data_IF_810003745782
#
_entry.id   IF_810003745782
#
_cell.length_a   1.000
_cell.length_b   1.000
_cell.length_c   1.000
_cell.angle_alpha   90.00
_cell.angle_beta   90.00
_cell.angle_gamma   90.00
#
_symmetry.space_group_name_H-M   'P 1'
#
loop_
_entity.id
_entity.type
_entity.pdbx_description
1 polymer ?
#
# COMPACT_ATOMS: atom_id res chain seq x y z
N UNK A 1 -9.17 -19.24 -12.59
CA UNK A 1 -10.19 -18.34 -12.78
C UNK A 1 -9.70 -16.74 -12.80
N UNK A 2 -10.55 -15.73 -13.00
CA UNK A 2 -10.35 -14.59 -12.96
C UNK A 2 -10.82 -13.79 -12.21
N UNK A 3 -9.84 -12.42 -12.11
CA UNK A 3 -10.26 -11.53 -11.71
C UNK A 3 -11.87 -10.69 -11.46
N UNK A 4 -12.66 -10.83 -10.50
CA UNK A 4 -14.03 -10.62 -10.20
C UNK A 4 -14.49 -9.18 -9.83
N UNK A 5 -14.92 -8.17 -9.58
CA UNK A 5 -15.80 -7.26 -9.52
C UNK A 5 -16.71 -7.70 -7.88
N UNK A 6 -16.22 -7.37 -6.98
CA UNK A 6 -17.20 -7.65 -5.80
C UNK A 6 -18.23 -6.88 -5.64
N UNK A 7 -19.63 -6.84 -5.96
CA UNK A 7 -20.58 -6.41 -5.94
C UNK A 7 -21.49 -6.76 -4.54
N UNK A 8 -21.58 -6.11 -3.46
CA UNK A 8 -22.28 -6.37 -2.51
C UNK A 8 -24.03 -6.00 -2.55
N UNK A 9 -24.56 -7.00 -2.23
CA UNK A 9 -26.19 -6.65 -2.46
C UNK A 9 -26.77 -5.09 -1.71
N UNK A 10 -26.39 -4.92 -0.80
CA UNK A 10 -26.63 -3.40 -0.56
C UNK A 10 -25.42 -2.74 -0.35
N UNK A 11 -25.05 -1.42 -0.80
CA UNK A 11 -24.21 0.03 -0.72
C UNK A 11 -24.60 1.19 -0.23
N UNK A 12 -25.43 1.18 0.90
CA UNK A 12 -26.22 2.19 1.01
C UNK A 12 -25.87 3.61 0.69
N UNK A 13 -23.96 3.73 0.93
CA UNK A 13 -22.97 4.74 1.26
C UNK A 13 -22.87 5.83 -0.01
N UNK A 14 -22.84 5.32 -1.25
CA UNK A 14 -22.70 6.24 -2.33
C UNK A 14 -23.28 5.42 -3.80
N UNK A 15 -23.40 5.46 -5.29
CA UNK A 15 -23.46 5.05 -5.81
C UNK A 15 -22.30 4.99 -6.69
N UNK A 16 -21.70 3.68 -7.36
CA UNK A 16 -20.34 3.34 -7.26
C UNK A 16 -20.35 3.09 -9.42
N UNK A 17 -21.11 2.47 -9.66
CA UNK A 17 -20.94 2.57 -11.08
C UNK A 17 -20.73 3.97 -11.47
N UNK A 18 -19.54 3.57 -12.48
CA UNK A 18 -19.06 4.61 -13.63
C UNK A 18 -17.53 5.22 -12.51
N UNK A 19 -17.39 4.51 -11.65
CA UNK A 19 -15.45 4.60 -11.49
C UNK A 19 -15.20 4.21 -11.88
N UNK A 20 -13.79 4.53 -12.31
CA UNK A 20 -12.41 3.93 -12.90
C UNK A 20 -11.77 3.04 -11.89
N UNK A 21 -12.77 2.69 -10.84
CA UNK A 21 -12.12 0.99 -9.86
C UNK A 21 -13.05 0.52 -9.09
N UNK A 22 -13.09 -0.43 -8.95
CA UNK A 22 -13.97 -0.97 -8.24
C UNK A 22 -13.91 -0.86 -6.61
N UNK A 23 -15.31 -1.61 -6.06
CA UNK A 23 -15.08 -1.36 -4.61
C UNK A 23 -14.81 -2.78 -4.32
N UNK A 24 -14.11 -3.60 -4.66
CA UNK A 24 -13.17 -4.59 -4.52
C UNK A 24 -12.94 -5.70 -5.78
N UNK A 25 -12.27 -6.25 -5.59
CA UNK A 25 -11.92 -7.67 -6.04
C UNK A 25 -11.87 -8.94 -5.56
N UNK A 26 -12.05 -10.31 -5.90
CA UNK A 26 -12.30 -11.56 -5.54
C UNK A 26 -11.35 -12.67 -6.42
N UNK A 27 -10.58 -13.23 -6.10
CA UNK A 27 -10.24 -14.44 -6.86
C UNK A 27 -10.08 -15.76 -6.35
N UNK A 28 -10.52 -16.70 -6.57
CA UNK A 28 -10.18 -18.38 -5.62
C UNK A 28 -10.93 -17.60 -4.16
N UNK A 29 -10.06 -17.48 -3.28
CA UNK A 29 -10.11 -17.75 -1.98
C UNK A 29 -9.92 -16.27 -1.44
N UNK A 30 -9.71 -15.76 -2.44
CA UNK A 30 -8.66 -14.10 -2.06
C UNK A 30 -9.86 -12.94 -2.14
N UNK A 31 -9.82 -11.73 -1.82
CA UNK A 31 -10.42 -10.80 -1.94
C UNK A 31 -9.72 -9.15 -1.17
N UNK A 32 -9.89 -8.59 -2.11
CA UNK A 32 -9.44 -7.35 -1.85
C UNK A 32 -10.50 -6.18 -1.90
N UNK A 33 -10.05 -5.35 -0.99
CA UNK A 33 -11.42 -3.86 -1.21
C UNK A 33 -10.42 -2.64 -1.73
N UNK A 34 -11.15 -2.08 -2.32
CA UNK A 34 -10.25 -0.49 -2.27
C UNK A 34 -10.43 0.11 -1.12
N UNK A 35 -9.97 1.00 -1.17
CA UNK A 35 -9.38 2.11 0.41
C UNK A 35 -10.93 2.86 0.41
N UNK A 36 -11.40 2.73 2.01
CA UNK A 36 -12.77 3.74 1.95
C UNK A 36 -12.78 4.34 3.25
N UNK A 37 -13.12 5.75 2.59
CA UNK A 37 -13.32 6.46 4.51
C UNK A 37 -14.57 6.49 4.31
N UNK A 38 -15.04 7.53 5.37
CA UNK A 38 -16.17 7.58 6.05
C UNK A 38 -17.31 8.52 5.41
N UNK A 39 -16.55 9.00 3.87
CA UNK A 39 -17.16 9.57 3.11
C UNK A 39 -18.51 8.82 2.51
N UNK A 40 -19.85 9.65 1.99
CA UNK A 40 -21.40 9.14 2.19
C UNK A 40 -21.75 10.33 0.96
N UNK A 41 -22.93 9.33 0.03
CA UNK A 41 -23.64 11.02 -0.66
C UNK A 41 -24.70 11.33 -0.09
N UNK A 42 -24.75 12.61 0.50
CA UNK A 42 -25.86 13.15 1.12
C UNK A 42 -26.82 13.98 -0.46
N UNK A 43 -27.93 13.39 -0.22
CA UNK A 43 -29.27 13.33 -1.55
C UNK A 43 -29.44 14.89 -0.97
N UNK A 44 -29.51 14.86 0.07
CA UNK A 44 -30.08 16.62 0.49
C UNK A 44 -29.27 17.91 -0.34
N UNK A 45 -28.13 17.27 -0.34
CA UNK A 45 -27.28 18.26 -0.97
C UNK A 45 -26.50 17.79 -2.14
N UNK A 46 -26.63 17.02 -3.15
CA UNK A 46 -26.30 16.35 -4.12
C UNK A 46 -24.52 16.05 -4.20
N UNK A 47 -24.27 15.59 -3.00
CA UNK A 47 -22.87 15.76 -2.97
C UNK A 47 -22.26 14.55 -1.86
N UNK A 48 -20.91 14.62 -1.84
CA UNK A 48 -20.35 13.29 -0.81
C UNK A 48 -20.01 14.62 -0.10
N UNK A 49 -20.65 13.94 1.31
CA UNK A 49 -20.26 14.52 2.96
C UNK A 49 -19.23 13.66 3.65
N UNK A 50 -18.70 14.05 4.62
CA UNK A 50 -17.79 14.19 5.47
C UNK A 50 -17.64 14.59 6.60
N UNK A 51 -17.88 13.82 7.86
CA UNK A 51 -17.94 14.70 9.52
C UNK A 51 -18.15 13.29 10.25
N UNK A 52 -17.75 14.24 11.60
CA UNK A 52 -18.17 13.44 12.50
C UNK A 52 -16.45 13.17 13.16
N UNK A 53 -16.04 12.73 14.87
CA UNK A 53 -15.02 12.73 14.96
C UNK A 53 -14.12 11.18 14.88
N UNK A 54 -13.22 10.76 14.91
CA UNK A 54 -12.65 9.86 14.49
C UNK A 54 -13.26 8.45 14.92
N UNK A 55 -14.02 8.23 15.90
CA UNK A 55 -14.69 6.89 16.33
C UNK A 55 -15.63 6.70 15.31
N UNK A 56 -16.33 7.98 14.95
CA UNK A 56 -17.85 7.64 13.62
C UNK A 56 -16.96 7.24 12.61
N UNK A 57 -15.86 7.86 12.18
CA UNK A 57 -15.47 7.76 10.86
C UNK A 57 -14.73 6.59 10.84
N UNK A 58 -14.12 6.10 11.82
CA UNK A 58 -13.46 4.54 11.21
C UNK A 58 -14.65 3.84 10.98
N UNK A 59 -15.36 4.15 12.02
CA UNK A 59 -16.49 2.47 11.86
C UNK A 59 -17.60 2.62 10.77
N UNK A 60 -17.65 3.56 10.35
CA UNK A 60 -18.05 4.03 8.75
C UNK A 60 -16.99 3.15 7.64
N UNK A 61 -16.33 3.61 7.83
CA UNK A 61 -15.10 3.28 6.90
C UNK A 61 -14.73 1.46 6.99
N UNK A 62 -14.44 1.16 8.02
CA UNK A 62 -14.70 -0.45 8.43
C UNK A 62 -16.04 -1.30 8.01
N UNK A 63 -17.24 -0.68 8.58
CA UNK A 63 -17.99 -1.37 7.78
C UNK A 63 -18.62 -1.47 6.41
N UNK A 64 -18.00 -0.09 5.30
CA UNK A 64 -18.22 -0.15 3.90
C UNK A 64 -16.96 -1.72 3.78
N UNK A 65 -15.70 -1.62 4.61
CA UNK A 65 -15.00 -2.77 3.49
C UNK A 65 -15.57 -3.88 3.93
N UNK A 66 -15.82 -3.99 4.97
CA UNK A 66 -16.73 -5.56 5.91
C UNK A 66 -17.73 -6.16 4.95
N UNK A 67 -18.78 -4.60 4.84
CA UNK A 67 -20.00 -5.19 3.60
C UNK A 67 -19.35 -5.55 2.20
N UNK A 68 -18.37 -4.71 1.80
CA UNK A 68 -17.60 -5.35 0.26
C UNK A 68 -17.39 -6.70 0.99
N UNK A 69 -16.32 -7.22 1.53
CA UNK A 69 -16.19 -8.64 1.63
C UNK A 69 -17.27 -9.40 2.32
N UNK A 70 -17.84 -9.12 2.52
CA UNK A 70 -19.50 -10.52 3.10
C UNK A 70 -20.14 -10.26 1.18
N UNK A 71 -19.85 -9.76 0.78
CA UNK A 71 -20.47 -9.59 -0.87
C UNK A 71 -19.72 -10.85 -1.79
N UNK A 72 -18.21 -11.18 -1.00
CA UNK A 72 -17.52 -12.48 -1.72
C UNK A 72 -17.29 -13.52 -0.38
N UNK A 73 -18.69 -13.21 0.49
CA UNK A 73 -18.81 -14.34 1.66
C UNK A 73 -18.03 -14.70 2.55
N UNK A 74 -17.14 -13.76 2.68
CA UNK A 74 -16.31 -13.66 3.42
C UNK A 74 -16.53 -12.35 5.25
N UNK A 75 -16.01 -12.31 6.16
CA UNK A 75 -15.88 -11.63 7.35
C UNK A 75 -14.46 -11.75 8.15
N UNK A 76 -14.79 -10.49 9.11
CA UNK A 76 -13.78 -10.31 10.03
C UNK A 76 -12.96 -11.26 9.86
N UNK A 77 -13.28 -12.66 10.46
CA UNK A 77 -12.09 -13.62 10.81
C UNK A 77 -11.26 -14.19 9.12
N UNK A 78 -11.81 -13.84 8.19
CA UNK A 78 -10.91 -14.07 6.84
C UNK A 78 -10.30 -12.87 6.42
N UNK A 79 -10.17 -11.75 7.22
CA UNK A 79 -8.91 -11.05 6.82
C UNK A 79 -7.38 -11.03 7.61
N UNK A 80 -6.44 -11.03 6.14
CA UNK A 80 -5.13 -10.85 6.75
C UNK A 80 -4.53 -9.88 6.89
N UNK A 81 -4.64 -8.92 6.17
CA UNK A 81 -4.20 -7.42 5.78
C UNK A 81 -5.04 -6.12 6.18
N UNK A 82 -5.05 -5.48 6.75
CA UNK A 82 -5.43 -3.92 7.02
C UNK A 82 -4.22 -3.08 6.45
N UNK A 83 -4.81 -2.13 5.48
CA UNK A 83 -4.14 -0.84 5.75
C UNK A 83 -5.01 0.15 5.93
N UNK A 84 -4.16 1.41 7.07
CA UNK A 84 -4.60 2.48 7.23
C UNK A 84 -4.21 3.64 7.19
N UNK A 85 -4.15 4.46 5.92
CA UNK A 85 -4.27 5.14 5.79
C UNK A 85 -4.92 5.87 6.74
N UNK A 86 -4.35 6.83 7.44
CA UNK A 86 -4.28 7.93 8.28
C UNK A 86 -3.91 9.36 8.64
N UNK A 87 -4.02 10.86 8.27
CA UNK A 87 -4.49 11.77 7.89
C UNK A 87 -3.46 12.20 9.06
N UNK A 88 -2.64 13.06 8.97
CA UNK A 88 -1.95 14.61 10.31
C UNK A 88 -2.73 15.22 10.75
N UNK A 89 -4.23 15.21 10.25
CA UNK A 89 -5.34 15.77 11.26
C UNK A 89 -5.86 14.78 12.09
N UNK A 90 -5.92 13.57 11.77
CA UNK A 90 -6.28 12.18 12.57
C UNK A 90 -5.21 11.77 13.26
N UNK A 91 -4.29 11.62 12.95
CA UNK A 91 -3.12 11.28 13.72
C UNK A 91 -3.30 10.98 15.29
N UNK A 92 -3.65 12.67 15.88
CA UNK A 92 -3.67 12.58 17.68
C UNK A 92 -4.92 11.84 17.79
N UNK A 93 -5.94 11.24 17.28
CA UNK A 93 -7.08 10.84 17.78
C UNK A 93 -6.96 9.57 17.13
N UNK A 94 -6.13 8.95 16.95
CA UNK A 94 -5.94 7.57 16.06
C UNK A 94 -6.17 6.14 16.81
N UNK A 95 -5.94 6.21 18.60
CA UNK A 95 -6.31 5.47 19.25
C UNK A 95 -8.37 5.24 19.18
N UNK A 96 -8.58 5.81 18.69
CA UNK A 96 -10.34 5.60 18.69
C UNK A 96 -10.34 4.84 17.48
N UNK A 97 -9.43 4.77 16.30
CA UNK A 97 -9.52 4.04 15.02
C UNK A 97 -9.36 2.37 15.33
N UNK A 98 -8.31 2.50 16.44
CA UNK A 98 -7.79 1.26 17.13
C UNK A 98 -8.82 0.29 17.74
N UNK A 99 -9.53 1.22 18.72
CA UNK A 99 -10.60 0.38 19.32
C UNK A 99 -11.67 0.44 18.74
N UNK A 100 -12.03 0.71 17.31
CA UNK A 100 -12.96 0.65 16.74
C UNK A 100 -12.87 -0.87 16.01
N UNK A 101 -11.36 -0.74 15.41
CA UNK A 101 -11.17 -1.88 15.27
C UNK A 101 -10.88 -3.14 16.02
N UNK A 102 -10.65 -2.86 16.96
CA UNK A 102 -10.67 -4.12 17.92
C UNK A 102 -11.57 -4.81 18.76
N UNK A 103 -13.23 -3.76 18.48
CA UNK A 103 -14.02 -4.07 19.13
C UNK A 103 -14.81 -4.96 17.31
N UNK A 104 -14.39 -4.79 16.30
CA UNK A 104 -15.14 -5.14 15.08
C UNK A 104 -14.24 -6.79 14.56
N UNK A 105 -13.21 -6.84 15.16
CA UNK A 105 -12.42 -7.80 14.61
C UNK A 105 -12.05 -8.71 16.10
N UNK A 106 -12.40 -8.52 17.10
CA UNK A 106 -12.49 -9.19 18.67
C UNK A 106 -11.16 -10.04 18.80
N UNK A 107 -10.97 -11.31 18.59
CA UNK A 107 -10.47 -11.96 19.31
C UNK A 107 -8.96 -12.52 17.65
N UNK A 108 -9.32 -11.98 16.39
CA UNK A 108 -9.06 -12.19 15.18
C UNK A 108 -7.80 -10.76 15.43
N UNK A 109 -6.57 -11.27 14.94
CA UNK A 109 -5.54 -9.99 14.85
C UNK A 109 -4.92 -9.76 13.16
N UNK A 110 -5.57 -9.28 12.62
CA UNK A 110 -4.71 -9.17 10.97
C UNK A 110 -3.48 -8.59 11.14
N UNK A 111 -2.65 -8.28 10.21
CA UNK A 111 -1.56 -7.26 10.19
C UNK A 111 -2.34 -6.24 10.14
N UNK A 112 -2.23 -5.22 10.68
CA UNK A 112 -2.13 -3.71 10.20
C UNK A 112 -1.02 -2.78 10.08
N UNK A 113 -1.20 -2.21 8.99
CA UNK A 113 -0.12 -1.65 7.87
C UNK A 113 -0.97 0.15 8.17
N UNK A 114 -0.06 0.60 9.06
CA UNK A 114 -0.23 2.16 9.34
C UNK A 114 -0.05 3.35 8.70
N UNK A 115 -0.19 4.06 7.35
CA UNK A 115 0.57 4.56 6.56
C UNK A 115 -0.07 6.14 7.19
N UNK A 116 0.79 7.13 7.24
CA UNK A 116 0.32 8.71 8.00
C UNK A 116 0.63 9.48 6.50
N UNK A 117 -0.50 10.08 6.21
CA UNK A 117 -0.70 11.02 4.99
C UNK A 117 -0.88 12.47 5.50
N UNK A 118 -0.54 13.22 4.47
CA UNK A 118 -1.08 14.43 4.16
C UNK A 118 -2.26 14.84 4.81
N UNK A 119 -3.08 14.09 3.56
CA UNK A 119 -4.66 14.26 3.59
C UNK A 119 -5.07 13.31 2.64
N UNK A 120 -6.16 12.73 2.71
CA UNK A 120 -7.15 11.58 1.75
C UNK A 120 -7.57 12.54 0.79
N UNK A 121 -7.93 12.13 -0.43
CA UNK A 121 -8.22 12.61 -1.61
C UNK A 121 -10.28 13.08 -0.96
N UNK A 122 -10.84 12.90 -0.50
CA UNK A 122 -11.57 13.16 0.48
C UNK A 122 -11.48 14.05 1.95
N UNK A 123 -11.92 15.60 1.52
CA UNK A 123 -11.18 16.54 2.04
C UNK A 123 -12.08 16.08 3.74
N UNK A 124 -10.90 16.36 4.84
CA UNK A 124 -12.27 16.04 6.42
C UNK A 124 -12.19 15.05 6.53
N UNK A 125 -11.61 13.74 6.07
CA UNK A 125 -12.13 12.45 6.15
C UNK A 125 -10.15 12.35 7.05
N UNK A 126 -10.64 11.75 7.95
CA UNK A 126 -9.09 10.85 8.81
C UNK A 126 -8.73 9.75 8.79
N UNK A 127 -9.60 9.08 8.26
CA UNK A 127 -8.81 7.63 8.22
C UNK A 127 -9.61 7.02 6.73
N UNK A 128 -8.44 6.34 5.96
CA UNK A 128 -9.28 5.23 4.80
C UNK A 128 -8.54 4.02 5.21
N UNK A 129 -9.53 3.10 4.78
CA UNK A 129 -9.18 1.53 5.34
C UNK A 129 -9.53 0.78 4.59
N UNK A 130 -8.29 -0.06 3.80
CA UNK A 130 -8.48 -1.21 2.81
C UNK A 130 -8.53 -2.69 3.53
N UNK A 131 -8.66 -3.49 3.28
CA UNK A 131 -8.51 -5.19 3.59
C UNK A 131 -8.20 -6.00 2.53
N UNK A 132 -7.44 -7.01 3.01
CA UNK A 132 -6.93 -8.17 2.25
C UNK A 132 -7.63 -9.12 3.42
N UNK A 133 -8.03 -9.85 2.37
CA UNK A 133 -8.65 -11.33 3.01
C UNK A 133 -9.02 -12.80 2.14
N UNK A 134 -9.05 -13.79 2.84
CA UNK A 134 -8.38 -15.27 2.48
C UNK A 134 -9.69 -15.65 3.11
N UNK A 135 -10.43 -16.90 2.30
CA UNK A 135 -11.36 -17.55 3.18
C UNK A 135 -11.07 -18.56 3.79
N UNK A 136 -11.57 -18.39 4.87
CA UNK A 136 -11.14 -19.48 6.55
C UNK A 136 -9.66 -18.80 7.30
N UNK A 137 -9.67 -17.30 6.30
CA UNK A 137 -8.58 -16.66 7.50
C UNK A 137 -7.12 -17.26 6.68
N UNK A 138 -6.24 -16.51 6.75
CA UNK A 138 -4.81 -16.23 6.45
C UNK A 138 -4.16 -16.94 8.06
N UNK A 139 -2.84 -17.39 7.85
CA UNK A 139 -2.49 -17.91 9.13
C UNK A 139 -1.77 -17.02 10.06
N UNK A 140 -2.35 -17.04 11.18
CA UNK A 140 -1.77 -15.48 11.79
C UNK A 140 -0.13 -16.21 12.42
N UNK A 141 0.56 -15.30 12.26
CA UNK A 141 2.05 -16.05 13.12
C UNK A 141 2.32 -15.19 14.03
N UNK A 142 2.00 -15.41 14.95
CA UNK A 142 1.94 -14.87 16.60
C UNK A 142 4.04 -14.36 16.42
N UNK A 143 4.13 -13.01 16.38
CA UNK A 143 5.59 -12.21 17.24
C UNK A 143 5.16 -12.60 18.56
N UNK A 144 6.29 -12.81 19.20
CA UNK A 144 6.93 -13.16 20.63
C UNK A 144 6.74 -11.69 21.02
N UNK A 145 5.94 -12.12 22.64
CA UNK A 145 5.78 -10.50 23.44
C UNK A 145 6.14 -9.19 23.36
N UNK A 146 7.50 -9.20 22.95
CA UNK A 146 8.60 -8.75 23.22
C UNK A 146 9.06 -7.37 22.36
N UNK A 147 7.72 -7.75 20.89
CA UNK A 147 7.85 -6.44 20.08
C UNK A 147 6.91 -5.80 20.05
N UNK A 148 5.67 -5.62 21.25
CA UNK A 148 4.50 -5.22 21.49
C UNK A 148 4.67 -3.94 21.95
N UNK A 149 5.47 -3.39 22.79
CA UNK A 149 5.45 -2.19 23.43
C UNK A 149 5.71 -0.90 22.29
N UNK A 150 5.73 -0.68 21.59
CA UNK A 150 6.45 0.48 20.60
C UNK A 150 4.88 1.29 20.14
N UNK A 151 3.60 1.56 20.89
CA UNK A 151 2.58 1.99 20.11
C UNK A 151 1.36 1.00 19.56
N UNK A 152 0.10 1.89 19.75
CA UNK A 152 -0.92 0.37 19.05
C UNK A 152 -0.24 -0.03 17.24
N UNK A 153 -0.20 0.90 16.72
CA UNK A 153 0.16 0.77 14.72
C UNK A 153 1.63 -0.36 14.93
N UNK A 154 2.48 -0.59 16.49
CA UNK A 154 3.64 -1.38 16.41
C UNK A 154 3.13 -2.74 16.68
N UNK A 155 1.55 -3.33 17.08
CA UNK A 155 1.07 -4.09 17.92
C UNK A 155 0.77 -5.66 16.74
N UNK A 156 0.61 -5.16 15.77
CA UNK A 156 -0.53 -6.36 15.31
C UNK A 156 0.47 -7.14 14.56
N UNK A 157 -0.04 -8.90 14.53
CA UNK A 157 0.67 -9.96 13.89
C UNK A 157 1.43 -10.21 12.46
N UNK A 158 2.02 -10.89 12.21
CA UNK A 158 2.97 -11.25 10.81
C UNK A 158 1.53 -12.37 10.50
N UNK A 159 0.96 -11.72 9.52
CA UNK A 159 -0.03 -13.01 8.58
C UNK A 159 0.31 -13.19 7.28
N UNK A 160 0.39 -14.68 6.71
CA UNK A 160 0.27 -15.76 6.16
C UNK A 160 -1.20 -15.53 5.11
N UNK A 161 -0.93 -15.14 4.09
CA UNK A 161 -1.93 -15.78 2.75
C UNK A 161 -1.88 -17.18 2.53
N UNK A 162 -3.05 -17.76 1.94
CA UNK A 162 -3.11 -19.29 1.06
C UNK A 162 -1.75 -19.27 -0.01
N UNK A 163 -1.91 -18.01 -0.51
CA UNK A 163 -0.85 -17.43 -1.77
C UNK A 163 0.87 -17.38 -0.94
N UNK A 164 1.02 -17.99 0.18
CA UNK A 164 2.36 -17.80 0.16
C UNK A 164 3.03 -16.11 0.54
N UNK A 165 1.64 -15.34 0.69
CA UNK A 165 2.43 -13.91 0.90
C UNK A 165 1.96 -13.70 2.68
N UNK A 166 3.39 -13.16 2.74
CA UNK A 166 3.49 -13.04 4.36
C UNK A 166 3.81 -11.57 4.57
N UNK A 167 2.33 -10.47 5.19
CA UNK A 167 2.55 -9.52 5.57
C UNK A 167 3.04 -9.15 6.27
N UNK A 168 3.77 -8.16 6.66
CA UNK A 168 4.66 -7.43 8.23
C UNK A 168 3.61 -5.94 8.58
N UNK A 169 3.33 -5.75 9.77
CA UNK A 169 3.48 -4.57 9.81
C UNK A 169 3.80 -3.12 9.86
N UNK A 170 3.46 -2.11 9.25
CA UNK A 170 4.34 -1.11 9.57
C UNK A 170 5.65 -1.13 10.25
N UNK A 171 6.86 -1.01 10.02
CA UNK A 171 7.36 -0.56 10.68
C UNK A 171 8.27 0.17 11.01
N UNK A 172 8.50 0.94 12.39
CA UNK A 172 9.03 2.31 12.74
C UNK A 172 10.11 1.69 13.56
N UNK A 173 11.25 2.93 13.67
CA UNK A 173 12.33 2.97 14.23
C UNK A 173 12.29 3.75 15.21
N UNK A 174 11.51 2.67 16.30
CA UNK A 174 11.44 2.99 17.67
C UNK A 174 12.11 1.65 18.47
N UNK A 175 12.46 1.65 19.43
CA UNK A 175 13.03 0.82 20.97
C UNK A 175 11.82 0.02 21.23
N UNK A 176 12.05 -0.50 22.52
CA UNK A 176 10.72 -0.75 23.37
C UNK A 176 10.38 -0.20 24.09
N UNK A 177 10.73 1.18 24.42
CA UNK A 177 10.08 2.34 25.54
C UNK A 177 9.87 3.36 24.69
N UNK A 178 9.31 3.12 22.99
CA UNK A 178 8.92 3.50 22.22
C UNK A 178 9.51 5.07 21.94
N UNK A 179 10.56 5.07 22.51
CA UNK A 179 11.75 6.10 21.40
C UNK A 179 12.15 5.87 20.33
N UNK A 180 12.47 7.04 19.59
CA UNK A 180 12.86 6.83 18.32
C UNK A 180 14.73 6.43 18.48
N UNK A 181 15.49 5.64 17.99
CA UNK A 181 16.49 5.21 17.32
C UNK A 181 17.32 6.22 16.80
N UNK A 182 18.24 6.39 16.64
CA UNK A 182 19.39 6.92 15.73
C UNK A 182 19.05 8.06 15.51
N UNK A 183 18.37 9.25 16.46
CA UNK A 183 17.72 10.54 16.11
C UNK A 183 18.66 11.44 15.40
N UNK A 184 17.60 11.93 14.03
CA UNK A 184 18.68 12.96 13.36
C UNK A 184 19.76 11.77 12.19
N UNK A 185 19.53 10.60 12.08
CA UNK A 185 20.27 9.45 11.07
C UNK A 185 19.12 8.47 10.33
N UNK A 186 19.12 9.12 9.44
CA UNK A 186 18.13 9.06 7.92
C UNK A 186 18.11 7.05 8.11
N UNK A 187 19.82 6.97 7.51
CA UNK A 187 20.42 5.95 7.55
C UNK A 187 20.58 4.58 8.25
N UNK A 188 21.01 5.53 9.55
CA UNK A 188 21.03 4.63 10.77
C UNK A 188 19.32 4.30 11.04
N UNK A 189 18.49 4.74 11.27
CA UNK A 189 17.13 4.54 11.10
C UNK A 189 16.35 3.68 9.99
N UNK A 190 16.72 3.52 8.80
CA UNK A 190 16.29 2.65 7.54
C UNK A 190 17.38 1.20 7.85
N UNK A 191 18.17 1.40 8.21
CA UNK A 191 18.96 0.15 8.82
C UNK A 191 18.08 -0.72 9.84
N UNK A 192 17.67 0.44 11.00
CA UNK A 192 16.82 -0.80 11.87
C UNK A 192 15.75 -1.26 11.57
N UNK A 193 15.03 -0.43 11.35
CA UNK A 193 13.95 -0.84 10.02
C UNK A 193 14.19 -2.01 9.50
N UNK A 194 15.31 -1.87 8.48
CA UNK A 194 15.46 -3.59 7.63
C UNK A 194 15.77 -4.57 8.79
N UNK A 195 16.52 -4.20 9.94
CA UNK A 195 16.80 -5.42 11.01
C UNK A 195 15.60 -5.97 11.47
N UNK A 196 14.83 -5.08 11.74
CA UNK A 196 13.52 -5.71 12.95
C UNK A 196 12.65 -6.44 11.57
N UNK A 197 12.79 -5.67 10.35
CA UNK A 197 11.82 -7.07 9.38
C UNK A 197 12.75 -8.02 8.86
N UNK A 198 13.88 -8.05 8.96
CA UNK A 198 14.32 -9.31 9.14
C UNK A 198 13.91 -10.26 10.39
N UNK A 199 13.87 -9.63 11.84
CA UNK A 199 13.57 -10.56 13.20
C UNK A 199 11.97 -10.61 13.09
N UNK A 200 11.37 -9.67 12.46
CA UNK A 200 9.89 -10.86 11.85
C UNK A 200 9.58 -11.43 11.18
N UNK A 201 10.38 -11.85 9.90
CA UNK A 201 10.78 -13.07 8.59
C UNK A 201 11.40 -13.93 9.56
N UNK A 202 12.58 -13.91 10.33
CA UNK A 202 13.30 -15.16 11.11
C UNK A 202 11.88 -15.87 11.67
N UNK A 203 11.17 -15.16 12.23
CA UNK A 203 10.22 -16.48 13.36
C UNK A 203 9.34 -16.56 12.83
N UNK A 204 9.02 -16.85 11.37
CA UNK A 204 7.84 -17.53 10.22
C UNK A 204 8.84 -17.75 9.84
N UNK A 205 10.20 -18.35 9.86
CA UNK A 205 11.31 -19.33 8.69
C UNK A 205 11.32 -18.52 7.82
N UNK A 206 11.51 -17.76 7.74
CA UNK A 206 11.89 -16.37 6.22
C UNK A 206 12.82 -15.66 6.45
N UNK A 207 13.86 -14.72 5.61
CA UNK A 207 14.82 -13.49 5.78
C UNK A 207 14.27 -12.51 4.62
N UNK A 208 15.43 -11.63 4.56
CA UNK A 208 14.86 -10.48 3.78
C UNK A 208 15.31 -10.86 2.49
N UNK A 209 16.18 -11.93 1.98
CA UNK A 209 15.95 -12.69 0.67
C UNK A 209 14.50 -13.61 0.34
N UNK A 210 13.47 -12.83 0.72
CA UNK A 210 11.94 -13.29 0.50
C UNK A 210 11.18 -12.07 0.17
N UNK A 211 12.05 -11.16 0.31
CA UNK A 211 10.87 -9.93 0.67
C UNK A 211 10.88 -9.28 -0.81
N UNK A 212 9.32 -9.35 -1.04
CA UNK A 212 8.82 -8.64 -2.79
C UNK A 212 8.70 -7.25 -2.60
N UNK A 213 8.23 -6.60 -1.79
CA UNK A 213 8.45 -4.93 -1.85
C UNK A 213 8.98 -4.77 -0.62
N UNK A 214 9.25 -3.44 -0.45
CA UNK A 214 10.04 -2.60 0.20
C UNK A 214 8.97 -1.40 -0.17
N UNK A 215 8.64 -0.79 0.81
CA UNK A 215 7.76 0.62 0.63
C UNK A 215 8.30 1.23 1.77
N UNK A 216 8.54 2.51 1.21
CA UNK A 216 8.78 3.68 2.91
C UNK A 216 8.29 4.83 2.45
N UNK A 217 8.39 5.55 3.36
CA UNK A 217 7.61 6.62 4.13
C UNK A 217 8.64 7.23 4.98
N UNK A 218 8.91 8.64 4.12
CA UNK A 218 10.19 9.05 5.04
C UNK A 218 9.61 10.69 5.03
N UNK A 219 10.59 11.73 5.37
CA UNK A 219 10.39 13.15 6.09
C UNK A 219 11.12 13.99 5.03
N UNK A 220 10.56 15.68 4.59
CA UNK A 220 11.32 15.98 3.10
C UNK A 220 12.47 16.51 3.50
N UNK A 221 12.86 16.57 4.81
CA UNK A 221 14.11 16.81 5.02
C UNK A 221 15.58 15.43 5.04
N UNK A 222 14.59 14.31 4.29
CA UNK A 222 15.82 13.15 4.30
C UNK A 222 16.26 13.27 3.03
N UNK A 223 15.43 14.21 2.14
CA UNK A 223 15.31 13.78 0.63
C UNK A 223 16.80 13.69 -0.33
N UNK A 224 17.70 14.95 0.39
CA UNK A 224 18.90 15.00 0.13
C UNK A 224 19.71 13.24 0.19
N UNK A 225 19.90 13.10 1.71
CA UNK A 225 20.37 11.86 2.28
C UNK A 225 19.98 10.28 1.59
N UNK A 226 18.90 10.69 0.81
CA UNK A 226 17.67 9.22 0.57
C UNK A 226 18.45 8.26 -0.36
N UNK A 227 19.90 8.75 -1.10
CA UNK A 227 20.58 8.40 -1.91
C UNK A 227 21.08 7.39 -1.20
N UNK A 228 21.71 8.04 0.19
CA UNK A 228 22.59 6.79 1.21
C UNK A 228 21.60 5.86 1.92
N UNK A 229 21.00 5.75 1.29
CA UNK A 229 20.26 3.98 1.97
C UNK A 229 20.20 3.17 0.98
N UNK A 230 20.78 3.48 -0.48
CA UNK A 230 20.92 2.51 -1.04
C UNK A 230 22.15 1.35 -0.82
N UNK A 231 22.94 1.84 0.26
CA UNK A 231 24.09 1.09 0.60
C UNK A 231 23.62 -0.14 1.81
N UNK A 232 22.28 0.68 2.67
CA UNK A 232 22.05 -0.34 3.19
C UNK A 232 21.31 -1.37 2.69
N UNK A 233 20.04 -0.94 1.57
CA UNK A 233 19.63 -2.17 0.71
C UNK A 233 20.59 -3.33 0.12
N UNK A 234 21.37 -2.41 -0.48
CA UNK A 234 23.02 -3.50 -1.04
C UNK A 234 23.48 -4.13 0.02
N UNK A 235 23.16 -4.43 1.09
CA UNK A 235 23.86 -5.10 1.89
C UNK A 235 22.96 -5.74 2.72
N UNK A 236 21.92 -5.77 2.62
CA UNK A 236 20.28 -6.70 3.16
C UNK A 236 19.74 -7.24 2.29
N UNK A 237 19.24 -6.77 1.05
CA UNK A 237 18.64 -7.08 0.11
C UNK A 237 19.64 -7.86 -0.68
N UNK A 238 18.41 -8.71 -1.64
CA UNK A 238 19.01 -9.19 -2.65
C UNK A 238 20.28 -10.10 -2.79
N UNK A 239 19.85 -11.19 -1.74
CA UNK A 239 20.79 -12.14 -1.46
C UNK A 239 19.88 -13.63 -2.44
N UNK A 240 18.87 -13.50 -2.97
CA UNK A 240 18.58 -14.27 -3.58
C UNK A 240 19.02 -13.83 -4.93
N UNK A 241 19.03 -12.80 -5.03
CA UNK A 241 19.99 -12.76 -6.44
C UNK A 241 18.64 -11.35 -7.53
N UNK A 242 18.03 -11.46 -6.93
CA UNK A 242 16.33 -10.02 -7.15
C UNK A 242 16.02 -9.71 -5.94
N UNK A 243 16.36 -8.10 -6.25
CA UNK A 243 15.81 -7.23 -5.13
C UNK A 243 14.26 -7.11 -5.27
N UNK A 244 13.39 -6.49 -4.11
CA UNK A 244 12.24 -6.17 -3.67
C UNK A 244 12.07 -5.14 -5.17
N UNK A 245 10.35 -5.11 -5.13
CA UNK A 245 9.81 -3.95 -5.51
C UNK A 245 10.59 -2.81 -4.73
N UNK A 246 10.54 -1.61 -5.13
CA UNK A 246 10.57 -0.32 -3.97
C UNK A 246 9.80 0.68 -4.04
N UNK A 247 9.50 1.62 -3.19
CA UNK A 247 8.68 2.92 -3.72
C UNK A 247 9.10 3.69 -2.30
N UNK A 248 9.17 5.15 -2.58
CA UNK A 248 9.67 6.00 -1.62
C UNK A 248 9.01 6.76 -1.23
N UNK A 249 7.61 7.53 -0.61
CA UNK A 249 7.40 8.57 -0.42
C UNK A 249 7.38 9.54 0.68
N UNK A 250 7.30 11.00 0.17
CA UNK A 250 7.67 12.06 1.59
C UNK A 250 6.66 12.61 2.41
N UNK A 251 6.36 12.72 3.27
CA UNK A 251 5.18 13.05 4.15
C UNK A 251 5.87 13.71 5.11
N UNK A 252 5.09 15.33 5.64
CA UNK A 252 5.57 16.23 6.16
C UNK A 252 6.10 16.07 8.00
N UNK A 253 5.19 14.66 8.45
CA UNK A 253 5.26 14.22 9.57
C UNK A 253 4.84 12.32 9.55
N UNK A 254 5.73 11.73 10.13
CA UNK A 254 5.68 9.85 10.65
C UNK A 254 4.57 9.94 11.86
N UNK A 255 4.56 8.84 12.46
CA UNK A 255 4.03 8.57 13.48
C UNK A 255 4.61 8.89 14.89
N UNK A 256 5.60 9.10 14.85
CA UNK A 256 6.12 9.80 16.09
C UNK A 256 7.16 10.92 16.02
N UNK A 257 7.36 11.71 16.72
CA UNK A 257 8.63 12.94 16.19
C UNK A 257 9.47 12.57 16.34
N UNK A 258 10.50 12.80 15.40
CA UNK A 258 11.64 12.59 15.17
C UNK A 258 12.14 10.92 14.17
N UNK A 259 11.37 10.24 14.22
CA UNK A 259 11.29 9.60 12.82
C UNK A 259 11.20 10.07 11.60
N UNK A 260 12.06 9.30 10.83
CA UNK A 260 12.50 10.01 9.56
C UNK A 260 12.31 8.75 8.79
N UNK A 261 11.89 8.02 9.18
CA UNK A 261 11.63 6.47 7.71
C UNK A 261 10.27 5.83 8.46
N UNK A 262 9.42 5.01 7.71
CA UNK A 262 8.84 4.09 8.25
C UNK A 262 8.99 3.32 7.05
N UNK A 263 8.50 1.76 7.23
CA UNK A 263 9.07 0.54 6.39
C UNK A 263 7.69 -0.56 6.58
N UNK A 264 7.18 -0.38 5.14
CA UNK A 264 6.15 -1.77 4.64
C UNK A 264 6.94 -2.39 3.74
N UNK A 265 6.93 -3.97 4.46
CA UNK A 265 8.03 -4.83 3.96
C UNK A 265 6.37 -6.26 3.85
N UNK A 266 7.11 -6.66 2.31
CA UNK A 266 6.08 -8.09 1.95
C UNK A 266 7.12 -9.23 1.41
N UNK A 267 6.82 -10.11 1.98
CA UNK A 267 7.54 -11.41 1.66
C UNK A 267 6.85 -12.61 1.11
N UNK A 268 6.95 -13.40 0.17
CA UNK A 268 6.97 -14.36 -0.21
C UNK A 268 7.40 -15.79 0.11
N UNK A 269 6.89 -16.94 0.12
CA UNK A 269 7.59 -17.99 1.00
C UNK A 269 7.33 -18.84 -0.98
N UNK A 270 6.80 -18.34 -2.17
CA UNK A 270 7.49 -18.65 -3.16
C UNK A 270 8.90 -18.24 -3.79
N UNK A 271 9.80 -18.94 -4.45
CA UNK A 271 10.80 -18.46 -5.28
C UNK A 271 10.58 -17.02 -6.05
N UNK A 272 11.79 -15.98 -5.99
CA UNK A 272 11.30 -14.97 -6.60
C UNK A 272 12.27 -14.88 -8.39
N UNK A 273 11.67 -14.14 -9.21
CA UNK A 273 11.77 -14.17 -10.50
C UNK A 273 11.52 -13.07 -10.83
N UNK A 274 12.87 -12.30 -11.02
CA UNK A 274 12.50 -10.35 -11.61
C UNK A 274 11.88 -10.42 -12.65
N UNK A 275 10.82 -9.45 -13.50
CA UNK A 275 10.35 -9.00 -14.45
C UNK A 275 11.33 -7.81 -14.33
N UNK A 276 11.45 -7.77 -16.07
CA UNK A 276 12.11 -5.94 -15.94
C UNK A 276 12.15 -5.91 -17.58
N UNK A 277 10.94 -4.81 -18.55
CA UNK A 277 11.13 -5.10 -19.94
C UNK A 277 12.33 -4.77 -20.73
N UNK A 278 13.69 -5.06 -20.16
CA UNK A 278 14.70 -4.49 -20.59
C UNK A 278 15.06 -3.03 -20.35
N UNK A 279 14.73 -2.49 -19.61
CA UNK A 279 15.36 -1.04 -18.10
C UNK A 279 16.65 -1.43 -17.65
N UNK A 280 17.38 -0.74 -18.96
CA UNK A 280 19.13 -0.95 -17.88
C UNK A 280 19.12 -0.29 -16.88
N UNK A 281 18.27 0.96 -16.51
CA UNK A 281 18.67 1.48 -15.08
C UNK A 281 18.06 0.66 -13.85
N UNK A 282 17.54 -0.59 -14.15
CA UNK A 282 17.71 -1.53 -13.30
C UNK A 282 18.80 -2.28 -12.81
N UNK A 283 19.71 -2.36 -13.90
CA UNK A 283 20.76 -2.77 -13.16
C UNK A 283 21.94 -2.70 -12.74
N UNK A 284 22.40 -1.60 -12.19
CA UNK A 284 22.89 -0.75 -11.26
C UNK A 284 21.74 -0.37 -10.00
N UNK A 285 20.34 -0.59 -9.56
CA UNK A 285 19.60 -0.14 -8.57
C UNK A 285 19.49 -1.39 -7.59
N UNK A 286 19.23 -0.94 -6.46
CA UNK A 286 18.86 -2.05 -5.17
C UNK A 286 17.52 -2.31 -5.01
N UNK A 287 16.62 -1.92 -6.31
CA UNK A 287 14.91 -2.15 -6.22
C UNK A 287 14.97 -3.23 -7.86
N UNK A 288 13.89 -3.52 -8.03
CA UNK A 288 13.48 -4.58 -9.40
C UNK A 288 12.35 -3.81 -10.01
N UNK A 289 11.98 -3.48 -10.70
CA UNK A 289 10.44 -2.90 -11.05
C UNK A 289 9.76 -3.44 -11.38
N UNK A 290 9.51 -4.51 -10.93
CA UNK A 290 8.39 -5.95 -10.79
C UNK A 290 9.16 -6.98 -10.19
N UNK A 291 8.93 -8.05 -9.40
CA UNK A 291 9.05 -9.45 -8.92
C UNK A 291 7.64 -10.04 -9.14
N UNK A 292 8.21 -11.77 -10.06
CA UNK A 292 6.72 -12.48 -9.86
C UNK A 292 7.54 -13.36 -8.63
N UNK A 293 6.53 -13.91 -7.84
CA UNK A 293 6.10 -14.74 -6.46
C UNK A 293 5.11 -15.56 -6.46
N UNK A 294 5.09 -16.97 -6.95
CA UNK A 294 4.04 -17.76 -7.26
C UNK A 294 2.83 -17.07 -8.58
N UNK A 295 1.46 -16.51 -7.93
CA UNK A 295 0.54 -15.82 -9.31
C UNK A 295 0.68 -14.44 -8.77
N UNK A 296 1.01 -13.77 -7.41
CA UNK A 296 1.28 -12.57 -7.58
C UNK A 296 2.62 -11.88 -8.47
N UNK A 297 2.26 -10.90 -9.02
CA UNK A 297 3.23 -10.17 -9.38
C UNK A 297 3.54 -8.30 -9.06
N UNK A 298 4.38 -8.41 -7.77
CA UNK A 298 4.60 -7.31 -7.07
C UNK A 298 5.34 -6.01 -7.34
N UNK A 299 5.24 -4.74 -7.78
CA UNK A 299 5.82 -4.25 -8.23
C UNK A 299 6.32 -2.95 -7.69
N UNK A 300 7.44 -2.43 -8.11
CA UNK A 300 7.41 -1.28 -7.65
C UNK A 300 6.78 0.09 -8.02
N UNK A 301 7.33 1.69 -7.01
CA UNK A 301 6.32 2.76 -7.83
C UNK A 301 6.78 3.34 -8.64
N UNK A 302 5.52 3.43 -9.92
CA UNK A 302 5.76 4.45 -10.74
C UNK A 302 5.55 5.69 -10.89
N UNK A 303 6.35 6.63 -11.32
CA UNK A 303 6.31 8.01 -11.61
C UNK A 303 6.09 8.32 -12.91
N UNK A 304 5.93 9.47 -13.49
CA UNK A 304 6.32 10.20 -14.56
C UNK A 304 8.21 9.76 -15.12
N UNK A 305 8.57 9.14 -15.29
CA UNK A 305 10.37 9.09 -15.74
C UNK A 305 10.21 8.48 -16.51
N UNK A 306 10.98 9.09 -17.83
CA UNK A 306 11.64 8.58 -19.06
C UNK A 306 12.77 7.56 -18.27
N UNK A 307 12.41 6.19 -18.73
CA UNK A 307 13.38 5.17 -18.55
C UNK A 307 14.94 4.92 -19.28
N UNK A 308 14.82 5.72 -20.26
CA UNK A 308 16.01 5.94 -20.91
C UNK A 308 17.32 7.02 -20.53
N UNK A 309 16.71 8.68 -20.86
CA UNK A 309 17.22 9.52 -19.98
C UNK A 309 16.96 9.67 -18.30
N UNK A 310 16.34 8.77 -17.78
CA UNK A 310 16.07 9.43 -16.11
C UNK A 310 15.99 10.83 -16.05
N UNK A 311 14.76 11.27 -17.34
CA UNK A 311 14.80 12.79 -16.45
C UNK A 311 13.20 12.35 -16.55
N UNK A 312 12.12 13.22 -15.21
CA UNK A 312 11.09 13.89 -15.10
C UNK A 312 10.37 14.34 -15.79
N UNK A 313 9.48 13.61 -16.73
CA UNK A 313 8.45 13.86 -17.96
C UNK A 313 7.48 14.96 -17.13
N UNK A 314 6.61 15.65 -18.05
CA UNK A 314 5.73 16.76 -17.85
C UNK A 314 5.37 16.98 -16.37
N UNK A 315 6.86 18.02 -15.41
CA UNK A 315 6.59 18.19 -14.58
C UNK A 315 5.25 19.21 -13.23
N UNK A 316 4.80 20.14 -14.94
CA UNK A 316 3.26 21.17 -14.01
C UNK A 316 2.62 20.49 -14.52
N UNK A 317 2.10 18.83 -15.00
CA UNK A 317 0.88 18.23 -15.86
C UNK A 317 0.00 16.74 -15.04
N UNK A 318 -0.35 17.05 -14.48
CA UNK A 318 -0.31 15.86 -13.70
C UNK A 318 -1.36 14.58 -14.26
N UNK A 319 -2.25 15.07 -15.16
CA UNK A 319 -2.85 13.88 -16.55
C UNK A 319 -1.67 13.52 -17.40
N UNK A 320 -0.91 14.41 -17.88
CA UNK A 320 0.11 13.62 -18.59
C UNK A 320 1.08 12.62 -17.69
N UNK A 321 1.51 13.38 -16.34
CA UNK A 321 2.84 12.53 -15.31
C UNK A 321 1.29 11.07 -14.91
N UNK A 322 0.12 10.95 -14.91
CA UNK A 322 -0.13 9.96 -15.01
C UNK A 322 -0.47 9.39 -16.03
N UNK A 323 -0.46 9.78 -16.81
CA UNK A 323 0.04 9.16 -19.07
C UNK A 323 1.17 8.01 -18.61
N UNK A 324 1.81 8.91 -18.40
CA UNK A 324 3.55 7.90 -18.19
C UNK A 324 3.35 7.04 -17.47
N UNK A 325 2.56 7.08 -16.17
CA UNK A 325 3.08 6.35 -15.08
C UNK A 325 2.06 5.12 -15.24
N UNK A 326 0.98 5.10 -16.15
CA UNK A 326 0.14 3.99 -16.15
C UNK A 326 0.38 3.09 -17.40
N UNK A 327 1.39 3.97 -18.41
CA UNK A 327 2.19 3.60 -19.67
C UNK A 327 3.32 2.44 -19.05
N UNK A 328 4.07 3.11 -18.04
CA UNK A 328 5.28 1.85 -17.69
C UNK A 328 4.36 0.76 -17.18
N UNK A 329 3.39 1.06 -16.02
CA UNK A 329 2.75 0.05 -15.12
C UNK A 329 2.48 -0.98 -16.56
N UNK A 330 1.44 -0.47 -17.58
CA UNK A 330 1.22 -1.51 -18.83
C UNK A 330 2.18 -2.38 -19.40
N UNK A 331 3.50 -1.60 -19.57
CA UNK A 331 4.77 -2.09 -20.17
C UNK A 331 5.72 -3.40 -19.49
N UNK A 332 5.14 -3.15 -18.27
CA UNK A 332 5.39 -4.08 -17.10
C UNK A 332 4.81 -5.35 -17.05
N UNK A 333 3.31 -4.63 -17.39
CA UNK A 333 2.60 -6.27 -17.58
C UNK A 333 2.35 -7.07 -18.94
N UNK A 334 2.83 -6.02 -19.90
CA UNK A 334 2.49 -6.71 -21.00
C UNK A 334 3.99 -7.42 -21.38
N UNK A 335 5.25 -7.29 -21.12
CA UNK A 335 6.11 -7.77 -20.54
C UNK A 335 6.19 -9.36 -19.50
N UNK A 336 5.19 -9.43 -18.59
CA UNK A 336 4.99 -10.10 -17.86
C UNK A 336 3.86 -11.27 -18.26
N UNK A 337 3.24 -11.06 -19.30
CA UNK A 337 2.39 -11.95 -20.12
C UNK A 337 0.68 -11.42 -19.73
N UNK A 338 1.12 -10.13 -19.00
CA UNK A 338 -0.53 -9.72 -18.62
C UNK A 338 -0.66 -8.64 -19.19
N UNK A 339 -2.51 -7.94 -18.71
CA UNK A 339 -2.78 -6.88 -19.45
C UNK A 339 -3.88 -6.18 -18.32
N UNK A 340 -4.50 -5.13 -18.94
CA UNK A 340 -4.66 -4.27 -17.76
C UNK A 340 -6.13 -4.69 -16.82
N UNK A 341 -6.09 -5.76 -17.43
CA UNK A 341 -7.48 -6.51 -16.59
C UNK A 341 -6.96 -7.61 -15.79
N UNK A 342 -5.92 -7.23 -15.48
CA UNK A 342 -4.79 -8.61 -14.12
C UNK A 342 -4.30 -7.44 -13.14
N UNK A 343 -4.72 -6.30 -13.02
CA UNK A 343 -4.34 -5.44 -12.24
C UNK A 343 -5.24 -5.66 -11.15
N UNK A 344 -4.52 -6.21 -10.12
CA UNK A 344 -4.92 -6.37 -8.84
C UNK A 344 -5.47 -4.77 -7.73
N UNK A 345 -4.44 -4.25 -7.75
CA UNK A 345 -4.51 -3.27 -6.73
C UNK A 345 -3.62 -2.00 -7.09
N UNK A 346 -4.25 -0.89 -6.60
CA UNK A 346 -3.24 0.48 -6.93
C UNK A 346 -3.46 1.18 -5.66
N UNK A 347 -2.41 1.43 -5.04
CA UNK A 347 -2.37 2.79 -4.04
C UNK A 347 -1.44 3.77 -4.79
N UNK A 348 -2.28 5.02 -5.16
CA UNK A 348 -1.90 6.51 -5.60
C UNK A 348 -1.78 7.26 -4.81
N UNK A 349 -0.48 8.01 -4.99
CA UNK A 349 0.10 9.08 -3.72
C UNK A 349 0.08 9.94 -5.14
N UNK A 350 -0.30 11.64 -4.76
CA UNK A 350 -1.09 12.48 -5.34
C UNK A 350 -0.04 13.59 -4.14
N UNK A 351 0.23 14.34 -5.33
CA UNK A 351 0.90 15.38 -4.02
C UNK A 351 0.31 16.41 -3.99
N UNK A 352 0.02 16.60 -2.63
CA UNK A 352 -1.01 17.70 -2.05
C UNK A 352 -1.47 19.27 -2.79
N UNK A 353 -0.34 19.07 -3.41
CA UNK A 353 -0.60 20.43 -4.40
C UNK A 353 -1.05 20.50 -5.54
N UNK A 354 -1.18 19.41 -6.41
CA UNK A 354 -1.53 18.70 -7.29
C UNK A 354 -3.01 18.28 -7.45
N UNK A 355 -4.00 18.15 -6.26
CA UNK A 355 -4.86 17.25 -5.98
C UNK A 355 -5.95 18.06 -6.34
N UNK A 356 -6.06 19.42 -7.06
CA UNK A 356 -7.22 20.39 -7.90
C UNK A 356 -7.08 19.53 -8.98
N UNK A 357 -6.29 19.09 -9.90
CA UNK A 357 -6.38 18.39 -11.16
C UNK A 357 -6.23 16.84 -11.00
N UNK A 358 -6.51 16.38 -10.21
CA UNK A 358 -6.62 14.50 -9.90
C UNK A 358 -8.01 14.11 -10.65
N UNK A 359 -8.77 14.68 -10.73
CA UNK A 359 -9.74 14.27 -12.07
C UNK A 359 -9.16 13.57 -13.51
N UNK A 360 -8.08 14.69 -13.90
CA UNK A 360 -7.28 14.17 -15.26
C UNK A 360 -7.01 12.28 -14.82
N UNK A 361 -6.41 12.28 -13.37
CA UNK A 361 -5.83 10.86 -12.99
C UNK A 361 -6.95 9.80 -13.48
N UNK A 362 -8.52 10.09 -13.54
CA UNK A 362 -9.21 8.95 -13.27
C UNK A 362 -9.81 9.08 -15.22
N UNK A 363 -9.94 10.66 -15.43
CA UNK A 363 -9.48 10.36 -17.34
C UNK A 363 -8.16 9.58 -17.95
N UNK A 364 -7.29 9.47 -17.47
CA UNK A 364 -6.30 8.31 -17.82
C UNK A 364 -6.57 6.83 -17.50
N UNK A 365 -7.09 6.82 -16.06
CA UNK A 365 -7.88 5.58 -15.96
C UNK A 365 -8.63 4.85 -16.82
N UNK A 366 -9.74 5.52 -17.14
CA UNK A 366 -10.83 5.11 -18.10
C UNK A 366 -10.29 4.89 -19.63
N UNK A 367 -9.14 5.69 -20.15
CA UNK A 367 -8.54 5.39 -21.72
C UNK A 367 -7.27 4.20 -21.21
N UNK A 368 -6.83 3.93 -20.60
CA UNK A 368 -5.65 3.00 -20.39
C UNK A 368 -5.95 1.32 -19.99
N UNK A 369 -6.75 1.79 -18.61
CA UNK A 369 -7.18 0.23 -17.56
C UNK A 369 -8.60 -0.20 -18.56
N UNK A 370 -9.02 -1.41 -18.17
CA UNK A 370 -10.20 -1.59 -18.75
C UNK A 370 -11.05 -2.60 -17.22
N UNK A 371 -12.20 -2.57 -17.10
CA UNK A 371 -12.84 -3.68 -16.20
C UNK A 371 -12.29 -5.04 -16.41
N UNK A 372 -12.02 -6.04 -15.10
CA UNK A 372 -12.68 -5.31 -14.06
C UNK A 372 -11.45 -4.26 -13.49
N UNK A 373 -12.12 -3.57 -13.19
CA UNK A 373 -11.34 -2.15 -12.72
C UNK A 373 -10.53 -2.31 -10.95
N UNK A 374 -9.13 -1.99 -11.21
CA UNK A 374 -8.48 -2.37 -9.71
C UNK A 374 -9.01 -1.79 -8.71
N UNK A 375 -8.89 -2.82 -7.44
CA UNK A 375 -9.38 -2.24 -6.54
C UNK A 375 -7.88 -0.69 -6.38
N UNK A 376 -8.82 0.37 -5.71
CA UNK A 376 -7.57 1.40 -5.94
C UNK A 376 -7.68 2.20 -4.59
N UNK A 377 -6.81 2.75 -3.99
CA UNK A 377 -6.79 3.79 -2.71
C UNK A 377 -5.90 5.06 -3.16
N UNK A 378 -6.37 5.73 -3.09
CA UNK A 378 -5.52 7.36 -2.93
C UNK A 378 -5.08 8.55 -1.98
N UNK A 379 -4.19 8.45 -2.00
CA UNK A 379 -3.83 9.05 -0.65
C UNK A 379 -2.73 10.21 -1.07
N UNK A 380 -2.74 11.70 -0.63
CA UNK A 380 -1.85 12.78 -0.94
C UNK A 380 -0.71 13.10 -0.01
N UNK A 381 0.05 13.35 -0.49
CA UNK A 381 1.58 13.03 0.11
C UNK A 381 2.23 14.38 -0.06
N UNK A 382 2.72 14.67 0.56
CA UNK A 382 3.76 15.97 0.83
C UNK A 382 4.47 15.95 -0.23
N UNK A 383 5.22 15.44 -0.95
CA UNK A 383 5.93 15.50 -2.48
C UNK A 383 6.76 14.36 -2.52
N UNK A 384 7.31 13.98 -3.57
CA UNK A 384 7.94 12.91 -4.08
C UNK A 384 9.59 12.59 -4.19
N UNK A 385 10.16 11.53 -4.22
CA UNK A 385 11.35 11.80 -4.15
C UNK A 385 12.13 12.96 -4.99
N UNK A 386 11.83 12.90 -6.40
CA UNK A 386 12.15 13.71 -6.79
C UNK A 386 10.58 15.27 -7.01
N UNK A 387 11.33 15.90 -6.67
CA UNK A 387 10.27 17.49 -6.43
C UNK A 387 9.66 17.42 -8.29
N UNK A 388 9.91 17.13 -8.90
CA UNK A 388 9.15 17.15 -10.67
C UNK A 388 7.86 16.01 -10.35
N UNK A 389 8.25 15.35 -9.83
CA UNK A 389 6.97 14.44 -9.93
C UNK A 389 5.63 15.09 -9.01
N UNK A 390 4.80 15.10 -9.24
CA UNK A 390 3.15 14.92 -9.04
C UNK A 390 2.50 13.79 -8.39
N UNK A 391 2.86 12.72 -9.03
CA UNK A 391 2.12 11.61 -8.94
C UNK A 391 2.51 10.12 -9.31
N UNK A 392 2.49 9.09 -8.39
CA UNK A 392 2.94 8.07 -7.80
C UNK A 392 2.18 6.72 -7.80
N UNK A 393 2.46 5.67 -8.29
CA UNK A 393 1.64 4.25 -8.35
C UNK A 393 2.03 3.40 -8.00
N UNK A 394 1.66 2.66 -6.80
CA UNK A 394 2.48 1.42 -6.27
C UNK A 394 1.08 0.54 -6.45
N UNK A 395 1.97 -0.42 -7.88
CA UNK A 395 0.67 -1.33 -8.22
C UNK A 395 0.94 -3.28 -7.68
N UNK A 396 0.35 -3.84 -8.37
CA UNK A 396 0.07 -5.16 -7.80
C UNK A 396 -0.90 -6.02 -8.74
N UNK A 397 -0.45 -7.04 -9.51
CA UNK A 397 -1.48 -7.74 -10.60
C UNK A 397 -1.00 -9.14 -10.29
N UNK A 398 -2.03 -10.05 -10.63
CA UNK A 398 -2.16 -11.41 -10.76
C UNK A 398 -2.02 -12.01 -11.47
N UNK A 399 -1.28 -13.11 -12.08
CA UNK A 399 -1.67 -14.10 -12.69
C UNK A 399 -2.63 -14.82 -13.17
N UNK A 400 -3.56 -15.14 -14.00
CA UNK A 400 -4.71 -16.27 -14.17
C UNK A 400 -4.00 -17.39 -13.93
N UNK A 401 -4.88 -18.97 -12.58
CA UNK A 401 -4.62 -19.98 -13.04
C UNK A 401 -3.97 -20.41 -14.07
N UNK A 402 -2.81 -21.21 -14.15
CA UNK A 402 -2.68 -22.15 -15.02
C UNK A 402 -4.13 -23.22 -15.17
N UNK A 403 -4.63 -23.26 -16.20
CA UNK A 403 -5.24 -24.29 -17.18
C UNK A 403 -4.72 -25.44 -17.10
N UNK A 404 -4.84 -26.20 -15.96
CA UNK A 404 -4.30 -28.16 -15.68
C UNK A 404 -4.74 -29.10 -17.41
#
# INVERSE_FOLDING_TARGET
>A
MTLAAIRPDEFPWFPYDGFTFCLGLTEGRSAWTSGHTCAQFDPAVGKMTVGGPMEEQARIAYEKVLTILAGAGMGPADVTRITENVTLSGLPEYEAAAAVRTELFGEHQPTVRTVVVERLVRRKAFLEVELHAVSGGGQELRVASEQRDAGSWVRSPVTEGHDGTVYLPTIVPVDEHGEVVHPGDLVGQYAYCLDRAAGLLDVVGLSLDHAVTTYDYSTPETRDDYRRTHRVRKERLGGAGVYPGAGGILMSRLHVPGQLVALDVTASRHPLELVNPGWSRYDTLTYSPAVRAGRTLFMSGFAALDMDTQQALHPDDLGAQAEVTFGAILEVLEHAGLGPADLLETTEYCVESAVGDYKAVAEVRERLLSPPWPASTGALCHSLLRPEFKFEVFPTALYPEETA
#
